data_IF_302512400717
#
_entry.id   IF_302512400717
#
_cell.length_a   1.000
_cell.length_b   1.000
_cell.length_c   1.000
_cell.angle_alpha   90.00
_cell.angle_beta   90.00
_cell.angle_gamma   90.00
#
_symmetry.space_group_name_H-M   'P 1'
#
loop_
_entity.id
_entity.type
_entity.pdbx_description
1 polymer ?
#
# COMPACT_ATOMS: atom_id res chain seq x y z
N UNK A 1 -14.46 3.57 11.88
CA UNK A 1 -13.36 3.44 12.35
C UNK A 1 -13.57 1.82 11.93
N UNK A 2 -12.04 1.43 11.74
CA UNK A 2 -12.54 -0.41 11.58
C UNK A 2 -12.65 -0.97 12.83
N UNK A 3 -13.52 -1.60 12.69
CA UNK A 3 -13.73 -2.76 13.95
C UNK A 3 -12.99 -3.35 14.65
N UNK A 4 -11.43 -3.38 13.69
CA UNK A 4 -10.12 -4.79 14.11
C UNK A 4 -8.86 -3.79 14.03
N UNK A 5 -7.99 -4.21 14.32
CA UNK A 5 -6.67 -3.50 14.48
C UNK A 5 -6.21 -3.82 12.96
N UNK A 6 -4.86 -2.53 12.43
CA UNK A 6 -4.26 -3.16 11.32
C UNK A 6 -3.13 -4.28 11.41
N UNK A 7 -3.24 -5.34 11.04
CA UNK A 7 -2.15 -6.15 11.31
C UNK A 7 -1.86 -7.13 9.99
N UNK A 8 -2.40 -6.85 8.62
CA UNK A 8 -2.21 -7.52 7.64
C UNK A 8 -1.95 -6.73 6.22
N UNK A 9 -0.54 -6.87 6.18
CA UNK A 9 -0.44 -5.22 5.09
C UNK A 9 0.47 -6.33 3.79
N UNK A 10 0.19 -5.95 2.25
CA UNK A 10 0.38 -6.19 1.11
C UNK A 10 1.01 -4.82 0.61
N UNK A 11 2.15 -4.94 0.05
CA UNK A 11 3.59 -3.78 -0.16
C UNK A 11 3.87 -4.45 -1.61
N UNK A 12 3.59 -3.55 -2.71
CA UNK A 12 4.15 -3.85 -3.80
C UNK A 12 5.26 -2.88 -4.58
N UNK A 13 6.60 -3.11 -4.48
CA UNK A 13 7.67 -2.56 -4.58
C UNK A 13 8.66 -3.31 -5.10
N UNK A 14 9.10 -3.38 -5.98
CA UNK A 14 10.58 -3.72 -6.93
C UNK A 14 11.45 -3.78 -6.09
N UNK A 15 11.74 -2.46 -5.68
CA UNK A 15 13.23 -2.39 -4.96
C UNK A 15 13.40 -3.01 -3.48
N UNK A 16 14.04 -4.11 -3.76
CA UNK A 16 14.82 -4.67 -2.76
C UNK A 16 15.16 -4.43 -1.67
N UNK A 17 15.84 -3.12 -1.25
CA UNK A 17 16.07 -1.99 -0.42
C UNK A 17 14.96 -1.52 0.39
N UNK A 18 14.07 -0.64 -0.52
CA UNK A 18 12.89 -0.69 0.04
C UNK A 18 12.00 -1.79 0.60
N UNK A 19 11.65 -3.32 0.19
CA UNK A 19 11.61 -3.86 0.76
C UNK A 19 12.35 -4.27 2.09
N UNK A 20 12.98 -4.44 2.35
CA UNK A 20 13.90 -4.88 3.47
C UNK A 20 13.73 -3.96 4.33
N UNK A 21 13.67 -2.56 4.14
CA UNK A 21 13.47 -1.64 5.06
C UNK A 21 11.96 -1.69 5.48
N UNK A 22 11.13 -1.63 4.88
CA UNK A 22 9.36 -1.75 4.63
C UNK A 22 9.23 -3.22 5.82
N UNK A 23 9.87 -5.04 5.76
CA UNK A 23 9.66 -5.37 6.43
C UNK A 23 10.24 -5.32 7.65
N UNK A 24 11.17 -5.03 8.03
CA UNK A 24 12.03 -4.51 9.16
C UNK A 24 11.04 -3.77 10.04
N UNK A 25 10.31 -2.19 9.02
CA UNK A 25 9.69 -1.78 9.78
C UNK A 25 8.40 -2.08 10.31
N UNK A 26 7.08 -2.64 9.51
CA UNK A 26 6.26 -3.37 9.54
C UNK A 26 6.46 -4.59 10.38
N UNK A 27 6.78 -5.17 10.11
CA UNK A 27 7.01 -6.86 10.85
C UNK A 27 7.52 -6.17 12.68
N UNK A 28 8.79 -5.32 12.69
CA UNK A 28 9.66 -5.71 13.88
C UNK A 28 8.79 -4.29 14.47
N UNK A 29 8.60 -3.19 14.11
CA UNK A 29 8.16 -2.34 14.88
C UNK A 29 6.74 -2.18 14.77
N UNK A 30 5.84 -2.39 14.01
CA UNK A 30 4.86 -2.37 13.33
C UNK A 30 3.84 -3.28 14.15
N UNK A 31 4.80 -4.68 14.46
CA UNK A 31 4.08 -5.78 15.02
C UNK A 31 2.78 -6.59 13.95
N UNK A 32 3.12 -6.22 12.52
CA UNK A 32 1.73 -6.54 11.35
C UNK A 32 2.32 -7.75 10.77
N UNK A 33 2.19 -8.43 9.75
CA UNK A 33 1.77 -9.72 8.61
C UNK A 33 2.16 -8.94 7.76
N UNK A 34 3.74 -8.84 6.98
CA UNK A 34 3.24 -8.33 5.61
C UNK A 34 4.19 -9.30 4.57
N UNK A 35 3.20 -9.35 3.64
CA UNK A 35 3.63 -9.89 2.02
C UNK A 35 4.25 -8.94 1.28
N UNK A 36 5.01 -8.65 0.75
CA UNK A 36 5.54 -8.29 -0.74
C UNK A 36 5.96 -8.88 -2.21
N UNK A 37 5.48 -7.85 -2.52
CA UNK A 37 4.87 -8.44 -4.03
C UNK A 37 6.26 -7.57 -4.56
N UNK A 38 7.55 -8.21 -5.39
CA UNK A 38 8.34 -7.18 -6.39
C UNK A 38 7.96 -7.50 -7.38
N UNK A 39 6.75 -8.13 -8.11
CA UNK A 39 6.30 -7.79 -9.22
C UNK A 39 5.22 -7.59 -9.43
N UNK A 40 4.48 -6.53 -10.09
CA UNK A 40 3.48 -5.86 -9.82
C UNK A 40 2.42 -6.59 -10.41
N UNK A 41 2.38 -7.67 -11.56
CA UNK A 41 1.58 -8.52 -12.47
C UNK A 41 0.63 -9.63 -11.51
N UNK A 42 2.04 -9.96 -10.73
CA UNK A 42 1.13 -10.78 -9.76
C UNK A 42 0.82 -10.45 -8.32
N UNK A 43 0.67 -8.99 -8.17
CA UNK A 43 -0.35 -8.32 -7.01
C UNK A 43 -1.59 -8.47 -7.08
N UNK A 44 -2.49 -8.62 -7.86
CA UNK A 44 -3.81 -9.30 -7.70
C UNK A 44 -3.88 -10.83 -7.36
N UNK A 45 -3.10 -11.71 -7.89
CA UNK A 45 -3.52 -12.83 -7.35
C UNK A 45 -2.79 -12.91 -5.79
N UNK A 46 -1.24 -12.35 -5.33
CA UNK A 46 -0.82 -12.48 -3.99
C UNK A 46 -1.99 -11.67 -2.83
N UNK A 47 -2.67 -10.33 -3.77
CA UNK A 47 -3.73 -9.65 -2.84
C UNK A 47 -4.68 -11.10 -2.25
N UNK A 48 -5.04 -11.78 -3.14
CA UNK A 48 -6.47 -12.54 -3.02
C UNK A 48 -6.28 -14.01 -2.53
N UNK A 49 -4.64 -14.24 -2.31
CA UNK A 49 -4.24 -15.13 -2.02
C UNK A 49 -4.22 -14.49 -0.08
N UNK A 50 -3.50 -13.92 0.38
CA UNK A 50 -3.01 -13.45 1.16
C UNK A 50 -4.19 -12.52 2.16
N UNK A 51 -5.22 -12.18 1.04
CA UNK A 51 -6.40 -11.07 1.99
C UNK A 51 -5.77 -10.14 3.09
N UNK A 52 -4.72 -8.93 2.39
CA UNK A 52 -4.37 -7.83 3.75
C UNK A 52 -5.55 -7.28 4.25
N UNK A 53 -5.39 -6.26 5.18
CA UNK A 53 -6.03 -5.57 5.51
C UNK A 53 -6.39 -4.29 4.85
N UNK A 54 -4.66 -3.75 4.42
CA UNK A 54 -4.18 -2.45 3.54
C UNK A 54 -3.32 -2.70 2.49
N UNK A 55 -3.28 -2.40 1.28
CA UNK A 55 -2.41 -2.45 0.27
C UNK A 55 -1.40 -1.34 0.17
N UNK A 56 -0.22 -1.28 0.23
CA UNK A 56 0.47 -0.35 0.04
C UNK A 56 0.79 -0.27 -1.45
N UNK A 57 1.07 0.37 -2.20
CA UNK A 57 1.74 0.55 -3.65
C UNK A 57 2.42 1.63 -3.75
N UNK A 58 3.99 1.00 -4.54
CA UNK A 58 4.49 1.76 -4.96
C UNK A 58 4.24 2.52 -6.01
N UNK A 59 4.95 3.92 -6.48
CA UNK A 59 4.30 4.80 -7.55
C UNK A 59 4.82 4.29 -8.85
N UNK A 60 6.24 3.81 -8.97
CA UNK A 60 6.51 3.77 -10.09
C UNK A 60 7.70 2.57 -10.07
N UNK A 61 6.84 1.10 -10.55
CA UNK A 61 7.65 0.22 -11.21
C UNK A 61 7.66 -0.46 -12.19
N UNK A 62 8.83 -1.53 -12.33
CA UNK A 62 8.50 -2.16 -13.90
C UNK A 62 7.02 -2.50 -14.12
N UNK A 63 7.17 -2.59 -15.70
CA UNK A 63 6.29 -3.19 -16.56
C UNK A 63 4.67 -2.84 -16.19
N UNK A 64 4.40 -1.95 -14.81
CA UNK A 64 3.33 -1.54 -14.60
C UNK A 64 3.37 -0.79 -13.29
N UNK A 65 2.52 0.60 -13.70
CA UNK A 65 3.23 1.79 -12.58
C UNK A 65 1.79 1.75 -11.28
N UNK A 66 2.10 1.55 -10.18
CA UNK A 66 0.81 1.83 -9.06
C UNK A 66 -0.78 2.61 -9.38
N UNK A 67 -0.55 3.70 -10.01
CA UNK A 67 -2.10 4.05 -10.58
C UNK A 67 -2.84 3.19 -11.44
N UNK A 68 -2.19 2.62 -12.17
CA UNK A 68 -2.55 1.59 -12.99
C UNK A 68 -3.26 0.35 -12.40
N UNK A 69 -2.09 -0.09 -11.60
CA UNK A 69 -2.45 -1.36 -11.04
C UNK A 69 -3.31 -0.87 -10.06
N UNK A 70 -3.61 0.04 -9.39
CA UNK A 70 -4.92 0.55 -8.53
C UNK A 70 -5.67 0.66 -9.13
N UNK A 71 -6.11 1.25 -10.63
CA UNK A 71 -7.58 1.41 -11.42
C UNK A 71 -7.64 -0.39 -11.94
N UNK A 72 -6.67 -1.03 -12.39
CA UNK A 72 -7.21 -2.76 -12.26
C UNK A 72 -7.62 -3.30 -11.02
N UNK A 73 -7.74 -3.13 -9.58
CA UNK A 73 -7.92 -3.41 -8.63
C UNK A 73 -9.26 -3.28 -8.40
N UNK A 74 -9.89 -1.32 -9.12
CA UNK A 74 -11.33 -1.11 -8.37
C UNK A 74 -11.89 -1.90 -9.77
N UNK A 75 -11.51 -2.72 -10.53
CA UNK A 75 -12.53 -3.44 -11.66
C UNK A 75 -12.84 -4.87 -11.22
N UNK A 76 -12.29 -5.37 -10.05
CA UNK A 76 -12.28 -7.05 -9.63
C UNK A 76 -12.54 -6.67 -8.04
N UNK A 77 -13.68 -7.26 -8.03
CA UNK A 77 -14.58 -8.09 -6.33
C UNK A 77 -13.86 -8.39 -5.75
N UNK A 78 -12.59 -8.80 -5.76
CA UNK A 78 -11.91 -9.47 -4.64
C UNK A 78 -10.80 -8.31 -4.25
N UNK A 79 -10.59 -7.45 -5.01
CA UNK A 79 -9.46 -6.37 -4.41
C UNK A 79 -10.41 -4.86 -4.17
N UNK A 80 -11.47 -4.56 -5.27
CA UNK A 80 -11.75 -3.31 -5.10
C UNK A 80 -12.44 -2.19 -3.79
N UNK A 81 -12.18 -3.10 -2.68
CA UNK A 81 -12.74 -2.64 -1.47
C UNK A 81 -11.37 -2.73 -0.44
N UNK A 82 -10.17 -3.09 -1.01
CA UNK A 82 -8.90 -2.78 0.04
C UNK A 82 -8.40 -1.48 -0.14
N UNK A 83 -8.70 -0.79 1.16
CA UNK A 83 -7.58 0.24 1.24
C UNK A 83 -6.12 0.33 0.55
N UNK A 84 -5.97 1.34 -0.14
CA UNK A 84 -4.58 1.39 -0.94
C UNK A 84 -4.19 3.13 -0.39
N UNK A 85 -3.00 2.58 -0.14
CA UNK A 85 -1.77 3.56 0.23
C UNK A 85 -0.94 3.86 -0.88
N UNK A 86 -0.88 4.92 -1.28
CA UNK A 86 0.64 5.33 -2.39
C UNK A 86 1.63 5.41 -1.33
N UNK A 87 2.94 4.85 -1.77
CA UNK A 87 4.20 5.44 -1.42
C UNK A 87 4.99 6.08 -2.55
N UNK A 88 5.53 7.54 -2.51
CA UNK A 88 6.07 7.78 -3.30
C UNK A 88 7.03 9.04 -3.38
N UNK A 89 8.01 9.18 -4.06
CA UNK A 89 9.18 9.85 -4.39
C UNK A 89 8.60 11.24 -5.31
N UNK A 90 7.60 10.58 -6.10
CA UNK A 90 7.42 11.93 -6.96
C UNK A 90 5.89 11.82 -7.56
N UNK A 91 5.25 12.17 -7.26
CA UNK A 91 3.82 12.97 -7.46
C UNK A 91 3.79 14.45 -7.27
N UNK A 92 3.13 14.43 -8.14
CA UNK A 92 2.56 16.07 -8.34
C UNK A 92 1.10 16.41 -7.64
N UNK A 93 0.89 17.23 -6.63
CA UNK A 93 -0.29 17.51 -5.54
C UNK A 93 -1.88 17.00 -6.55
N UNK A 94 -1.45 17.21 -8.28
CA UNK A 94 -2.83 16.71 -8.58
C UNK A 94 -3.00 15.31 -9.05
N UNK A 95 -1.57 14.52 -9.19
CA UNK A 95 -1.97 13.11 -9.16
C UNK A 95 -2.58 12.51 -8.19
N UNK A 96 -1.94 13.28 -6.82
CA UNK A 96 -2.56 12.70 -5.66
C UNK A 96 -4.21 13.13 -4.87
N UNK A 97 -4.55 13.91 -5.64
CA UNK A 97 -5.74 14.38 -5.92
C UNK A 97 -6.45 13.97 -7.16
N UNK A 98 -5.93 13.47 -7.82
CA UNK A 98 -7.22 12.62 -8.91
C UNK A 98 -6.94 11.18 -7.82
N UNK A 99 -6.11 10.40 -7.42
CA UNK A 99 -5.94 8.99 -6.81
C UNK A 99 -6.78 9.25 -5.52
N UNK A 100 -7.06 10.07 -4.72
CA UNK A 100 -7.92 10.53 -3.73
C UNK A 100 -9.63 10.37 -4.04
N UNK A 101 -9.80 11.08 -5.20
CA UNK A 101 -11.04 10.92 -5.54
C UNK A 101 -11.54 9.77 -6.42
N UNK A 102 -10.50 9.35 -7.21
CA UNK A 102 -10.75 7.79 -7.35
C UNK A 102 -10.95 6.71 -5.87
N UNK A 103 -10.78 7.25 -4.23
CA UNK A 103 -10.91 6.28 -3.63
C UNK A 103 -9.45 6.02 -2.99
N UNK A 104 -8.63 6.13 -2.91
CA UNK A 104 -7.76 6.25 -2.53
C UNK A 104 -7.65 6.45 -0.89
N UNK A 105 -6.82 5.29 0.02
CA UNK A 105 -6.83 5.72 1.21
C UNK A 105 -5.94 6.87 1.52
N UNK A 106 -4.95 7.20 1.13
CA UNK A 106 -3.99 7.87 1.34
C UNK A 106 -2.48 7.63 0.90
N UNK A 107 -1.31 8.89 0.96
CA UNK A 107 -0.54 8.69 0.51
C UNK A 107 0.78 8.62 1.69
N UNK A 108 1.91 8.46 1.71
CA UNK A 108 3.20 8.35 2.33
C UNK A 108 4.39 8.74 1.38
N UNK A 109 4.98 9.96 1.53
CA UNK A 109 5.80 10.17 0.89
C UNK A 109 7.40 9.24 1.24
N UNK A 110 8.23 9.55 0.16
CA UNK A 110 9.76 8.38 0.59
C UNK A 110 10.04 10.11 0.67
N UNK A 111 11.47 10.06 1.17
CA UNK A 111 11.64 9.13 2.00
C UNK A 111 10.74 8.98 3.68
N UNK A 112 10.65 8.11 3.78
CA UNK A 112 9.91 7.59 5.09
C UNK A 112 10.72 6.71 6.18
N UNK A 113 10.43 7.55 7.59
CA UNK A 113 11.73 6.69 8.83
C UNK A 113 10.87 5.11 9.32
N UNK A 114 11.44 4.60 8.84
CA UNK A 114 10.74 2.57 9.37
C UNK A 114 10.63 2.69 11.04
N UNK A 115 10.46 4.00 11.65
CA UNK A 115 10.08 3.85 13.13
C UNK A 115 8.59 4.43 12.91
N UNK A 116 8.25 5.22 11.92
CA UNK A 116 7.33 6.55 11.86
C UNK A 116 5.49 5.49 10.77
N UNK A 117 6.74 4.70 9.69
CA UNK A 117 5.92 4.06 8.68
C UNK A 117 4.42 3.47 9.35
N UNK A 118 4.37 2.38 10.44
CA UNK A 118 3.85 1.41 11.03
C UNK A 118 2.54 2.60 11.93
N UNK A 119 2.71 3.91 12.21
CA UNK A 119 2.26 5.06 12.95
C UNK A 119 1.56 5.45 11.88
N UNK A 120 1.91 5.93 10.64
CA UNK A 120 1.09 6.58 9.62
C UNK A 120 0.17 5.63 9.11
N UNK A 121 0.51 4.48 9.05
CA UNK A 121 -0.40 3.87 7.98
C UNK A 121 -1.71 3.10 9.36
N UNK A 122 -1.78 3.42 11.09
CA UNK A 122 -2.59 3.05 11.59
C UNK A 122 -3.35 4.44 11.30
N UNK A 123 -2.77 5.35 11.49
CA UNK A 123 -3.42 6.76 11.42
C UNK A 123 -4.17 7.32 10.11
N UNK A 124 -4.15 6.78 9.12
CA UNK A 124 -4.76 6.62 7.81
C UNK A 124 -5.94 5.36 8.24
N UNK A 125 -5.78 4.23 8.81
CA UNK A 125 -6.31 3.17 8.82
C UNK A 125 -7.88 3.52 9.69
N UNK A 126 -7.24 4.30 10.88
CA UNK A 126 -8.26 4.97 12.05
C UNK A 126 -9.30 5.72 11.19
N UNK A 127 -9.30 6.32 10.35
CA UNK A 127 -10.08 7.12 9.15
C UNK A 127 -10.91 6.23 8.60
N UNK A 128 -10.59 5.46 8.56
CA UNK A 128 -11.44 4.84 7.35
C UNK A 128 -12.37 4.29 7.93
N UNK A 129 -13.96 4.25 6.49
CA UNK A 129 -15.43 4.45 7.67
C UNK A 129 -15.35 2.68 8.44
#
# INVERSE_FOLDING_TARGET
MPDRPLTRICYVEDDEDIQRIVRMSLERVGKMTVEIVGDPTRAIEAMSAFRPDLVMLDWMMPAMDGPTLFRQMQLRPETKALPVVFITAKASQRDLDELMAMGAAGAISKPFSPKDLPEQLRAIWAKLP
#
